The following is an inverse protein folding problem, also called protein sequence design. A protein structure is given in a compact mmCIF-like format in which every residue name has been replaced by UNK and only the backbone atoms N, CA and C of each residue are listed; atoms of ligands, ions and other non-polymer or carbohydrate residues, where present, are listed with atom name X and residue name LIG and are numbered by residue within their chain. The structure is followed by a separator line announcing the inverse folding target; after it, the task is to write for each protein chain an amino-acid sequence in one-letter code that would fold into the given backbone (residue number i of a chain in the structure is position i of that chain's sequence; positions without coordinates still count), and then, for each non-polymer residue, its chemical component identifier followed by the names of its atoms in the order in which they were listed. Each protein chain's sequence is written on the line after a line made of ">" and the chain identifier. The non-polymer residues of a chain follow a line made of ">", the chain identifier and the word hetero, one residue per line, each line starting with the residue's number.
data_IF_702684454474
#
_entry.id   IF_702684454474
#
_cell.length_a   1.000
_cell.length_b   1.000
_cell.length_c   1.000
_cell.angle_alpha   90.00
_cell.angle_beta   90.00
_cell.angle_gamma   90.00
#
_symmetry.space_group_name_H-M   'P 1'
#
loop_
_entity.id
_entity.type
_entity.pdbx_description
1 polymer ?
#
# COMPACT_ATOMS: atom_id res chain seq x y z
N UNK A 1 0.75 16.01 -0.94
CA UNK A 1 0.87 14.43 -0.89
C UNK A 1 0.07 13.65 -0.80
N UNK A 2 -0.03 12.76 -1.72
CA UNK A 2 -1.15 11.35 -1.67
C UNK A 2 -0.66 10.49 -0.67
N UNK A 3 -1.84 9.68 -0.11
CA UNK A 3 -1.29 9.08 0.45
C UNK A 3 -0.56 7.78 0.80
N UNK A 4 -0.44 7.38 -0.73
CA UNK A 4 0.96 6.42 -1.34
C UNK A 4 2.06 7.12 -0.91
N UNK A 5 2.80 8.54 -1.04
CA UNK A 5 3.73 9.19 -0.65
C UNK A 5 4.11 9.31 1.03
N UNK A 6 3.49 9.51 1.76
CA UNK A 6 3.01 9.08 2.96
C UNK A 6 3.39 7.40 3.91
N UNK A 7 2.78 6.65 3.22
CA UNK A 7 2.73 4.99 3.32
C UNK A 7 4.77 5.02 2.94
N UNK A 8 4.86 5.00 2.17
CA UNK A 8 5.93 4.93 1.69
C UNK A 8 7.03 5.47 2.59
N UNK A 9 7.24 6.64 2.91
CA UNK A 9 7.83 7.80 3.79
C UNK A 9 7.82 6.69 4.96
N UNK A 10 6.68 6.31 5.92
CA UNK A 10 6.40 5.88 6.92
C UNK A 10 7.11 4.62 7.04
N UNK A 11 6.86 3.58 5.87
CA UNK A 11 7.87 2.37 5.58
C UNK A 11 9.58 2.96 5.70
N UNK A 12 10.06 3.82 5.17
CA UNK A 12 11.41 4.00 4.94
C UNK A 12 11.84 4.78 6.37
N UNK A 13 10.67 4.99 7.59
CA UNK A 13 11.36 5.34 8.44
C UNK A 13 11.81 3.83 9.38
N UNK A 14 11.22 3.01 9.41
CA UNK A 14 10.32 2.11 10.49
C UNK A 14 11.46 0.94 10.08
N UNK A 15 11.02 0.47 8.67
CA UNK A 15 11.54 -0.80 7.88
C UNK A 15 12.69 -1.31 8.49
N UNK A 16 13.74 -0.68 8.70
CA UNK A 16 15.24 -1.09 9.51
C UNK A 16 15.32 -1.47 10.71
N UNK A 17 14.35 -1.10 11.28
CA UNK A 17 14.57 -0.80 12.98
C UNK A 17 13.06 -1.89 13.44
N UNK A 18 11.60 -1.07 13.21
CA UNK A 18 10.92 -2.57 13.96
C UNK A 18 9.80 -2.05 12.28
N UNK A 19 9.67 -2.76 11.74
CA UNK A 19 8.76 -2.88 10.71
C UNK A 19 7.34 -3.25 11.04
N UNK A 20 7.44 -3.47 12.02
CA UNK A 20 5.79 -4.14 12.61
C UNK A 20 4.94 -2.51 12.73
N UNK A 21 5.72 -1.66 12.96
CA UNK A 21 5.27 -0.13 13.30
C UNK A 21 4.70 0.00 12.10
N UNK A 22 4.79 0.05 10.80
CA UNK A 22 4.12 0.24 9.61
C UNK A 22 2.95 -0.33 9.61
N UNK A 23 2.76 -1.19 10.02
CA UNK A 23 1.65 -2.15 10.37
C UNK A 23 0.40 -1.72 11.30
N UNK A 24 1.01 -1.23 12.59
CA UNK A 24 0.24 -0.48 13.32
C UNK A 24 -0.44 1.03 12.75
N UNK A 25 0.88 1.63 12.19
CA UNK A 25 0.20 2.63 11.56
C UNK A 25 -0.79 2.65 10.58
N UNK A 26 -0.45 1.60 9.61
CA UNK A 26 -1.66 1.48 8.19
C UNK A 26 -2.56 0.96 8.99
N UNK A 27 -2.95 0.12 10.14
CA UNK A 27 -4.08 -0.24 10.84
C UNK A 27 -4.89 0.99 11.22
N UNK A 28 -4.20 2.12 12.04
CA UNK A 28 -4.91 3.04 12.65
C UNK A 28 -5.07 4.36 11.37
N UNK A 29 -4.79 4.25 10.34
CA UNK A 29 -5.57 5.19 9.08
C UNK A 29 -6.30 4.57 8.38
N UNK A 30 -6.91 2.95 8.59
CA UNK A 30 -8.30 2.67 7.87
C UNK A 30 -8.78 2.68 8.86
N UNK A 31 -8.76 2.50 10.12
CA UNK A 31 -9.75 2.99 11.43
C UNK A 31 -10.07 4.06 11.11
N UNK A 32 -9.84 5.17 10.98
CA UNK A 32 -10.22 6.69 10.60
C UNK A 32 -10.14 6.70 9.58
N UNK A 33 -10.91 5.64 8.29
CA UNK A 33 -11.00 5.55 6.74
C UNK A 33 -12.65 6.52 6.96
N UNK A 34 -12.85 7.85 5.92
CA UNK A 34 -13.77 8.68 5.82
C UNK A 34 -14.13 8.41 4.41
N UNK A 35 -15.58 8.79 4.25
CA UNK A 35 -15.87 9.12 2.75
C UNK A 35 -14.66 9.68 1.82
N UNK A 36 -15.00 8.75 0.33
CA UNK A 36 -13.97 9.50 -0.48
C UNK A 36 -13.58 11.26 -0.67
N UNK A 37 -12.76 11.80 -0.54
CA UNK A 37 -13.16 13.53 -0.29
C UNK A 37 -13.32 14.61 0.58
N UNK A 38 -13.74 13.37 2.05
CA UNK A 38 -13.70 14.04 3.38
C UNK A 38 -12.58 14.57 3.76
N UNK A 39 -11.31 14.06 3.31
CA UNK A 39 -9.84 15.08 3.70
C UNK A 39 -9.80 14.00 4.92
N UNK A 40 -10.01 12.87 4.86
CA UNK A 40 -9.59 11.52 5.86
C UNK A 40 -8.06 11.13 5.74
N UNK A 41 -7.97 11.58 4.75
CA UNK A 41 -6.29 11.18 3.61
C UNK A 41 -5.39 12.50 4.11
N UNK A 42 -5.40 13.21 4.17
CA UNK A 42 -4.80 14.65 3.87
C UNK A 42 -3.51 14.45 4.91
N UNK A 43 -2.34 15.58 4.40
CA UNK A 43 -0.94 15.06 5.14
C UNK A 43 -1.13 15.30 6.58
N UNK A 44 -1.78 16.39 7.12
CA UNK A 44 -2.11 16.29 8.33
C UNK A 44 -2.41 15.37 9.20
N UNK A 45 -3.82 15.29 8.35
CA UNK A 45 -3.79 13.50 9.57
C UNK A 45 -3.16 12.79 9.18
N UNK A 46 -2.41 12.17 8.38
CA UNK A 46 -1.75 10.99 8.44
C UNK A 46 -0.44 11.41 9.16
N UNK A 47 -0.24 12.72 9.69
CA UNK A 47 0.96 12.88 10.40
C UNK A 47 0.53 13.11 11.66
N UNK A 48 -0.44 12.81 11.97
CA UNK A 48 -1.36 13.19 13.67
C UNK A 48 -1.46 11.80 13.86
N UNK A 49 -1.69 10.78 12.90
CA UNK A 49 -1.78 9.24 13.36
C UNK A 49 -0.42 8.60 13.52
N UNK A 50 0.58 9.23 12.67
CA UNK A 50 1.66 8.85 13.11
C UNK A 50 2.17 9.05 13.93
N UNK A 51 2.17 10.09 13.99
CA UNK A 51 2.42 10.29 15.91
C UNK A 51 1.70 9.95 16.91
N UNK A 52 0.41 9.54 17.10
CA UNK A 52 -0.27 8.59 17.68
C UNK A 52 0.01 7.44 18.06
N UNK A 53 0.64 6.60 16.84
CA UNK A 53 1.33 5.57 16.67
C UNK A 53 2.69 5.43 17.63
N UNK A 54 3.22 6.43 17.88
CA UNK A 54 4.71 6.47 18.29
C UNK A 54 5.94 6.79 17.29
N UNK A 55 5.58 6.93 15.82
CA UNK A 55 6.57 7.02 14.76
C UNK A 55 7.01 8.28 14.71
N UNK A 56 8.40 8.57 15.24
CA UNK A 56 8.84 9.66 14.80
C UNK A 56 8.53 10.63 13.44
N UNK A 57 7.66 11.66 13.83
CA UNK A 57 6.77 12.40 12.67
C UNK A 57 8.53 13.27 12.06
N UNK A 58 9.10 14.10 12.54
CA UNK A 58 10.41 14.56 12.46
C UNK A 58 11.05 13.76 11.45
N UNK A 59 11.24 12.62 11.34
CA UNK A 59 12.09 11.52 11.20
C UNK A 59 11.27 11.30 9.46
N UNK A 60 9.67 10.87 9.18
CA UNK A 60 8.74 10.54 8.52
C UNK A 60 8.57 12.62 7.35
N UNK A 61 8.76 13.40 7.88
CA UNK A 61 8.61 14.87 7.44
C UNK A 61 9.96 14.83 6.37
N UNK A 62 11.24 14.33 7.27
CA UNK A 62 12.78 14.61 6.16
C UNK A 62 12.89 13.47 5.57
N UNK A 63 11.93 12.34 5.81
CA UNK A 63 12.38 11.00 4.82
C UNK A 63 11.04 12.05 3.29
N UNK A 64 10.18 12.37 3.81
CA UNK A 64 8.80 12.73 2.46
C UNK A 64 9.75 14.20 1.43
N UNK A 65 10.65 14.99 2.32
CA UNK A 65 11.28 16.01 1.39
C UNK A 65 12.76 15.46 0.89
N UNK A 66 13.39 14.80 1.60
CA UNK A 66 14.67 13.68 0.68
C UNK A 66 14.10 13.19 -0.24
N UNK A 67 13.25 12.18 -0.59
CA UNK A 67 12.80 11.42 -1.47
C UNK A 67 11.49 11.24 -1.95
N UNK A 68 11.04 12.72 -1.64
CA UNK A 68 9.44 12.69 -2.73
C UNK A 68 9.75 12.11 -4.19
N UNK A 69 10.43 12.88 -5.26
CA UNK A 69 10.28 12.49 -6.63
C UNK A 69 10.58 10.91 -6.60
N UNK A 70 11.48 10.33 -5.73
CA UNK A 70 11.20 8.76 -5.76
C UNK A 70 10.30 8.34 -5.46
N UNK A 71 9.22 8.70 -4.29
CA UNK A 71 8.12 8.28 -3.95
C UNK A 71 7.24 8.31 -4.99
N UNK A 72 7.08 9.63 -5.36
CA UNK A 72 5.86 10.14 -6.82
C UNK A 72 6.40 8.86 -8.12
N UNK A 73 7.21 8.67 -8.43
CA UNK A 73 7.32 7.78 -9.23
C UNK A 73 7.39 6.12 -8.70
N UNK A 74 7.43 5.86 -7.74
CA UNK A 74 7.45 4.77 -7.16
C UNK A 74 5.56 4.58 -7.35
N UNK A 75 4.77 5.81 -6.87
CA UNK A 75 3.30 5.37 -6.89
C UNK A 75 2.65 5.23 -8.42
N UNK A 76 3.41 6.33 -8.89
CA UNK A 76 3.36 6.31 -10.49
C UNK A 76 3.39 4.55 -11.21
N UNK A 77 4.76 4.37 -10.74
CA UNK A 77 4.41 2.59 -11.48
C UNK A 77 3.65 1.59 -10.70
N UNK A 78 3.37 1.87 -9.73
CA UNK A 78 2.64 0.98 -9.43
C UNK A 78 1.36 0.79 -9.80
N UNK A 79 0.85 2.41 -10.47
CA UNK A 79 -0.40 3.12 -10.69
C UNK A 79 -0.38 2.35 -12.08
N UNK A 80 0.40 2.56 -12.94
CA UNK A 80 0.71 1.59 -14.38
C UNK A 80 0.72 0.91 -14.25
N UNK A 81 1.85 -0.70 -13.25
CA UNK A 81 1.35 -1.81 -13.45
C UNK A 81 0.11 -2.24 -12.90
N UNK A 82 -1.07 -1.46 -12.33
CA UNK A 82 -2.12 -1.98 -11.93
C UNK A 82 -2.62 -1.95 -13.09
N UNK A 83 -2.61 -1.15 -14.12
CA UNK A 83 -3.67 -0.64 -14.99
C UNK A 83 -3.22 -1.65 -16.08
N UNK A 84 -2.04 -1.96 -16.50
CA UNK A 84 -1.41 -2.81 -17.71
C UNK A 84 -2.14 -4.34 -16.96
N UNK A 85 -1.87 -4.52 -15.71
CA UNK A 85 -2.66 -5.91 -15.30
C UNK A 85 -4.31 -5.75 -15.43
N UNK A 86 -4.42 -5.11 -16.31
CA UNK A 86 -6.18 -4.69 -15.91
C UNK A 86 -6.72 -4.68 -14.72
N UNK A 87 -6.78 -3.76 -13.72
CA UNK A 87 -7.03 -4.03 -12.38
C UNK A 87 -7.96 -2.62 -12.11
N UNK A 88 -8.97 -2.78 -12.44
CA UNK A 88 -10.36 -2.44 -12.20
C UNK A 88 -11.15 -1.54 -11.01
N UNK A 89 -10.39 -2.50 -10.02
CA UNK A 89 -11.00 -2.68 -8.85
C UNK A 89 -10.48 -2.71 -7.25
N UNK A 90 -10.57 -2.41 -6.01
CA UNK A 90 -10.15 -3.01 -4.99
C UNK A 90 -11.30 -3.32 -3.98
N UNK A 91 -10.70 -4.47 -3.04
CA UNK A 91 -9.21 -5.17 -3.18
C UNK A 91 -9.21 -5.99 -4.15
N UNK A 92 -7.85 -6.40 -5.00
CA UNK A 92 -7.39 -6.70 -5.84
C UNK A 92 -6.16 -7.67 -5.82
N UNK A 93 -5.84 -8.62 -6.74
CA UNK A 93 -4.58 -10.02 -6.25
C UNK A 93 -4.45 -10.63 -7.30
N UNK A 94 -3.32 -10.02 -7.94
CA UNK A 94 -2.34 -10.45 -9.17
C UNK A 94 -1.82 -11.76 -8.37
N UNK A 95 -1.98 -13.37 -8.80
CA UNK A 95 -1.02 -14.38 -8.37
C UNK A 95 -0.12 -14.67 -9.95
N UNK A 96 1.53 -14.79 -9.26
CA UNK A 96 2.16 -14.98 -10.72
C UNK A 96 2.68 -16.09 -10.56
N UNK A 97 2.88 -17.19 -11.47
CA UNK A 97 3.66 -18.11 -11.17
C UNK A 97 5.47 -18.04 -11.55
N UNK A 98 6.49 -18.17 -11.15
CA UNK A 98 7.68 -17.91 -11.99
C UNK A 98 8.34 -18.71 -12.34
N UNK A 99 7.90 -20.09 -12.02
CA UNK A 99 8.49 -21.24 -13.02
C UNK A 99 7.64 -21.46 -14.54
N UNK A 100 6.17 -21.22 -14.07
CA UNK A 100 5.25 -22.07 -15.69
C UNK A 100 5.05 -19.93 -16.32
N UNK A 101 5.37 -18.83 -15.88
CA UNK A 101 5.64 -17.89 -16.49
C UNK A 101 4.31 -17.41 -16.47
N UNK A 102 2.81 -17.97 -15.76
CA UNK A 102 1.53 -17.40 -16.12
C UNK A 102 1.26 -16.82 -14.65
N UNK A 103 0.23 -16.38 -15.06
CA UNK A 103 -0.62 -15.02 -14.07
C UNK A 103 -2.05 -15.31 -13.99
N UNK A 104 -2.92 -15.31 -12.90
CA UNK A 104 -4.01 -15.28 -12.66
C UNK A 104 -4.63 -13.73 -11.85
N UNK A 105 -5.21 -12.99 -12.18
CA UNK A 105 -5.75 -11.71 -11.29
C UNK A 105 -7.10 -12.13 -10.27
N UNK A 106 -7.46 -12.05 -9.50
CA UNK A 106 -8.98 -11.57 -8.55
C UNK A 106 -9.19 -10.62 -8.28
N UNK A 107 -10.57 -9.98 -9.01
CA UNK A 107 -10.72 -8.78 -8.54
C UNK A 107 -11.78 -8.79 -7.70
N UNK A 108 -11.63 -7.80 -6.42
CA UNK A 108 -12.98 -7.87 -5.28
C UNK A 108 -12.22 -8.61 -4.13
N UNK A 109 -12.99 -8.74 -3.06
CA UNK A 109 -12.95 -10.20 -1.82
C UNK A 109 -13.63 -10.81 -2.07
N UNK A 110 -12.97 -12.18 -2.70
CA UNK A 110 -13.47 -13.22 -3.29
C UNK A 110 -13.28 -14.39 -2.09
N UNK A 111 -14.09 -15.46 -2.15
CA UNK A 111 -13.49 -16.58 -0.90
C UNK A 111 -12.28 -17.06 -0.92
N UNK A 112 -11.99 -17.74 0.19
CA UNK A 112 -11.00 -19.21 -0.32
C UNK A 112 -10.84 -19.37 -1.38
N UNK A 113 -12.02 -20.37 -1.48
CA UNK A 113 -12.57 -21.23 -2.61
C UNK A 113 -11.36 -20.74 -4.20
N UNK A 114 -11.60 -19.61 -4.65
CA UNK A 114 -11.34 -18.44 -5.51
C UNK A 114 -9.81 -18.56 -5.51
N UNK A 115 -9.22 -18.38 -4.67
CA UNK A 115 -7.55 -17.82 -4.54
C UNK A 115 -6.65 -19.57 -4.35
N UNK A 116 -7.59 -20.47 -3.66
CA UNK A 116 -7.13 -21.97 -3.68
C UNK A 116 -7.13 -22.38 -5.60
N UNK A 117 -8.31 -21.88 -6.13
CA UNK A 117 -8.21 -22.43 -7.60
C UNK A 117 -7.67 -21.82 -7.90
N UNK A 118 -7.43 -20.59 -8.53
CA UNK A 118 -6.29 -19.44 -8.87
C UNK A 118 -5.02 -20.31 -9.09
N UNK A 119 -4.47 -20.17 -7.62
CA UNK A 119 -3.06 -20.77 -7.45
C UNK A 119 -2.84 -22.21 -8.60
N UNK A 120 -3.76 -23.31 -8.05
CA UNK A 120 -3.88 -24.62 -8.64
C UNK A 120 -3.76 -24.48 -9.70
N UNK A 121 -4.60 -23.67 -10.97
CA UNK A 121 -4.32 -23.95 -11.89
C UNK A 121 -3.30 -22.96 -12.68
N UNK A 122 -2.36 -22.09 -11.72
CA UNK A 122 -0.90 -21.90 -12.54
C UNK A 122 -0.26 -22.67 -12.03
N UNK A 123 -0.05 -23.99 -11.17
CA UNK A 123 0.77 -24.77 -11.11
C UNK A 123 0.79 -25.85 -12.19
N UNK A 124 -0.23 -25.62 -12.74
CA UNK A 124 -0.22 -26.90 -14.21
C UNK A 124 0.47 -25.85 -15.27
#
# INVERSE_FOLDING_TARGET
>A
MACGGAAKAVWTTVAGDNPNHYWDWHHAVFKQQGSKGSGWAERSKLLDITERVGIDVNKVKSNIDAHRKQFERQVSNETTAANQASIRGTPAFYIYNRETKKSKTIIGAQPYSQYRSAIRSLAK
#
